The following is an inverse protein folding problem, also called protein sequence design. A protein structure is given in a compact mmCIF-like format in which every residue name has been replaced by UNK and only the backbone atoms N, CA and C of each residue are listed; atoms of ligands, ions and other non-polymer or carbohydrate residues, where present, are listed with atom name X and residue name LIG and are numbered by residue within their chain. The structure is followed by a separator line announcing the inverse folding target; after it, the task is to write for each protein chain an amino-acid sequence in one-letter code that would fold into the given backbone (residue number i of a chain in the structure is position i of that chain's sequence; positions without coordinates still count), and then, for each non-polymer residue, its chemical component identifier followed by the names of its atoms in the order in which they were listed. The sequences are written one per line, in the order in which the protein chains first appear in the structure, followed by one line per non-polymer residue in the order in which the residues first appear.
data_IF_147408387741
#
_entry.id   IF_147408387741
#
_cell.length_a   1.000
_cell.length_b   1.000
_cell.length_c   1.000
_cell.angle_alpha   90.00
_cell.angle_beta   90.00
_cell.angle_gamma   90.00
#
_symmetry.space_group_name_H-M   'P 1'
#
loop_
_entity.id
_entity.type
_entity.pdbx_description
1 polymer ?
#
# COMPACT_ATOMS: atom_id res chain seq x y z
N UNK A 1 0.06 -6.71 10.65
CA UNK A 1 -0.59 -5.77 10.48
C UNK A 1 -0.92 -5.35 9.56
N UNK A 2 -1.91 -5.04 8.75
CA UNK A 2 -2.19 -4.85 7.44
C UNK A 2 -2.02 -3.32 6.91
N UNK A 3 -1.90 -2.96 6.33
CA UNK A 3 -1.93 -1.58 5.81
C UNK A 3 -2.48 -1.21 4.22
N UNK A 4 -3.04 -0.55 4.32
CA UNK A 4 -3.76 0.42 3.01
C UNK A 4 -2.88 1.44 3.01
N UNK A 5 -1.66 1.26 1.57
CA UNK A 5 -0.91 1.98 0.79
C UNK A 5 -1.68 2.96 -0.08
N UNK A 6 -1.77 4.52 0.35
CA UNK A 6 -2.18 5.35 -1.12
C UNK A 6 -1.37 5.45 -1.73
N UNK A 7 -1.28 5.79 -3.15
CA UNK A 7 0.27 5.88 -3.79
C UNK A 7 -0.29 6.63 -4.85
N UNK A 8 0.79 7.19 -5.72
CA UNK A 8 0.70 7.60 -7.55
C UNK A 8 1.70 6.26 -7.90
N UNK A 9 0.85 5.97 -8.96
CA UNK A 9 1.67 4.97 -10.48
C UNK A 9 3.05 5.62 -10.30
N UNK A 10 3.26 7.19 -10.46
CA UNK A 10 4.79 7.33 -10.99
C UNK A 10 4.94 8.97 -10.08
N UNK A 11 6.66 8.86 -9.55
CA UNK A 11 6.87 10.05 -8.78
C UNK A 11 7.19 11.49 -9.86
N UNK A 12 7.09 11.30 -11.46
CA UNK A 12 7.35 12.44 -12.83
C UNK A 12 6.44 13.65 -12.96
N UNK A 13 5.11 12.99 -12.19
CA UNK A 13 3.71 13.54 -12.98
C UNK A 13 3.30 14.40 -11.97
N UNK A 14 2.71 15.18 -11.82
CA UNK A 14 2.35 16.54 -10.79
C UNK A 14 0.87 15.40 -10.14
N UNK A 15 0.99 15.53 -8.83
CA UNK A 15 -0.08 14.20 -8.42
C UNK A 15 -1.36 14.92 -8.74
N UNK A 16 -2.36 14.43 -9.24
CA UNK A 16 -3.56 14.12 -9.05
C UNK A 16 -4.35 13.41 -8.40
N UNK A 17 -6.00 13.93 -7.68
CA UNK A 17 -6.09 13.36 -6.91
C UNK A 17 -7.27 11.78 -7.79
N UNK A 18 -7.32 12.21 -8.79
CA UNK A 18 -8.29 10.99 -9.16
C UNK A 18 -7.29 9.45 -9.53
N UNK A 19 -6.13 10.12 -9.81
CA UNK A 19 -4.63 8.92 -9.86
C UNK A 19 -4.47 8.03 -8.50
N UNK A 20 -5.16 8.41 -7.82
CA UNK A 20 -4.93 7.79 -6.19
C UNK A 20 -5.29 6.43 -6.64
N UNK A 21 -4.09 5.35 -6.42
CA UNK A 21 -4.70 4.33 -6.09
C UNK A 21 -4.18 3.84 -4.51
N UNK A 22 -4.48 2.54 -3.93
CA UNK A 22 -4.83 1.94 -3.03
C UNK A 22 -4.22 0.55 -3.11
N UNK A 23 -3.19 -0.35 -2.55
CA UNK A 23 -2.92 -1.58 -2.57
C UNK A 23 -3.02 -1.87 -0.70
N UNK A 24 -2.88 -3.42 -0.43
CA UNK A 24 -2.52 -3.71 0.99
C UNK A 24 -1.70 -4.50 0.81
N UNK A 25 -0.89 -3.93 2.29
CA UNK A 25 0.41 -5.22 2.48
C UNK A 25 0.51 -5.57 3.80
N UNK A 26 0.97 -6.18 3.98
CA UNK A 26 0.78 -6.80 5.45
C UNK A 26 2.98 -6.42 6.19
N UNK A 27 2.75 -5.65 7.35
CA UNK A 27 3.89 -5.28 7.68
C UNK A 27 4.01 -4.88 9.42
N UNK A 28 5.48 -5.16 9.46
CA UNK A 28 5.12 -5.05 11.49
C UNK A 28 4.97 -3.47 11.96
N UNK A 29 5.49 -2.22 10.91
CA UNK A 29 4.74 -1.18 10.93
C UNK A 29 4.98 -0.08 9.79
N UNK A 30 4.55 1.01 9.95
CA UNK A 30 4.17 2.25 8.87
C UNK A 30 5.11 2.21 8.27
N UNK A 31 6.75 2.21 9.32
CA UNK A 31 8.18 2.43 8.53
C UNK A 31 8.24 1.32 7.22
N UNK A 32 8.42 0.44 8.14
CA UNK A 32 8.23 -0.79 7.38
C UNK A 32 7.67 -1.27 5.66
N UNK A 33 6.36 -0.76 6.09
CA UNK A 33 5.43 -0.89 4.64
C UNK A 33 5.74 0.09 4.44
N UNK A 34 5.99 1.29 4.24
CA UNK A 34 6.88 2.29 3.48
C UNK A 34 8.02 2.01 2.89
N UNK A 35 9.05 1.47 3.42
CA UNK A 35 10.58 0.94 2.75
C UNK A 35 10.35 -0.20 2.03
N UNK A 36 9.57 -1.46 2.19
CA UNK A 36 8.76 -2.15 1.33
C UNK A 36 8.22 -1.82 -0.62
N UNK A 37 7.07 -0.87 0.18
CA UNK A 37 6.68 -0.22 -1.14
C UNK A 37 7.90 0.31 -2.29
N UNK A 38 8.76 1.22 -1.62
CA UNK A 38 9.39 1.74 -2.25
C UNK A 38 10.66 1.31 -2.68
N UNK A 39 11.35 0.27 -1.94
CA UNK A 39 12.37 -0.61 -2.36
C UNK A 39 11.62 -1.55 -3.63
N UNK A 40 10.42 -1.74 -3.90
CA UNK A 40 9.79 -2.68 -4.72
C UNK A 40 9.25 -2.22 -6.06
N UNK A 41 9.02 -0.87 -5.50
CA UNK A 41 8.07 -0.11 -6.63
C UNK A 41 8.88 1.27 -6.95
N UNK A 42 8.35 1.86 -7.68
CA UNK A 42 8.55 3.65 -8.46
C UNK A 42 7.62 4.30 -7.79
N UNK A 43 6.39 3.53 -6.99
CA UNK A 43 4.71 4.46 -6.60
C UNK A 43 5.53 5.93 -5.86
N UNK A 44 4.78 6.85 -6.00
CA UNK A 44 4.95 7.90 -5.61
C UNK A 44 3.84 7.72 -3.60
N UNK A 45 3.90 7.38 -2.93
CA UNK A 45 3.71 7.00 -1.75
C UNK A 45 2.81 8.27 -1.02
N UNK A 46 1.85 8.63 -1.26
CA UNK A 46 0.88 9.58 -0.12
C UNK A 46 0.45 9.85 1.00
N UNK A 47 -0.26 8.16 1.24
CA UNK A 47 -0.56 7.91 2.56
C UNK A 47 -0.24 6.36 2.80
N UNK A 48 -0.09 6.29 3.95
CA UNK A 48 0.00 4.65 5.06
C UNK A 48 -0.81 4.88 6.17
N UNK A 49 -2.12 3.89 5.78
CA UNK A 49 -2.82 4.05 7.10
C UNK A 49 -3.13 2.53 7.48
N UNK A 50 -2.86 2.64 8.90
CA UNK A 50 -2.73 0.93 9.41
C UNK A 50 -4.62 0.56 9.43
N UNK A 51 -4.52 -0.89 9.50
CA UNK A 51 -6.01 -1.10 9.32
C UNK A 51 -6.22 -1.84 10.59
N UNK A 52 -7.27 -1.22 11.37
CA UNK A 52 -7.86 -2.20 11.87
C UNK A 52 -8.49 -3.30 12.37
N UNK A 53 -8.85 -4.33 13.07
CA UNK A 53 -9.12 -5.79 12.71
C UNK A 53 -10.95 -5.33 12.07
N UNK A 54 -11.18 -4.39 12.65
CA UNK A 54 -12.82 -4.52 12.23
C UNK A 54 -13.02 -3.68 10.65
N UNK A 55 -11.91 -2.53 10.55
CA UNK A 55 -11.94 -2.16 9.08
C UNK A 55 -11.31 -3.14 8.09
N UNK A 56 -10.65 -3.82 8.22
CA UNK A 56 -10.15 -5.15 7.46
C UNK A 56 -11.22 -5.65 7.10
N UNK A 57 -12.16 -6.11 8.24
CA UNK A 57 -12.75 -6.71 7.99
C UNK A 57 -14.01 -6.72 6.78
N UNK A 58 -14.26 -5.21 6.42
CA UNK A 58 -14.93 -4.45 5.94
C UNK A 58 -14.39 -4.20 4.72
N UNK A 59 -12.78 -4.10 4.52
CA UNK A 59 -12.09 -3.92 3.54
C UNK A 59 -12.24 -5.63 2.57
N UNK A 60 -12.13 -6.59 3.19
CA UNK A 60 -12.09 -8.10 2.70
C UNK A 60 -13.18 -8.17 2.28
N UNK A 61 -14.53 -7.83 2.87
CA UNK A 61 -16.35 -8.12 1.94
C UNK A 61 -16.02 -7.42 0.58
N UNK A 62 -14.78 -6.11 0.58
CA UNK A 62 -14.84 -5.77 -1.02
C UNK A 62 -13.99 -6.45 -2.08
N UNK A 63 -14.76 -6.48 -3.42
CA UNK A 63 -14.41 -7.66 -4.29
C UNK A 63 -12.80 -6.87 -4.92
N UNK A 64 -12.47 -5.85 -4.39
CA UNK A 64 -11.68 -5.59 -4.90
C UNK A 64 -9.98 -5.29 -3.69
N UNK A 65 -10.06 -5.85 -2.48
CA UNK A 65 -9.62 -6.04 -1.97
C UNK A 65 -8.42 -7.14 -2.07
N UNK A 66 -7.36 -6.99 -2.90
CA UNK A 66 -6.24 -7.65 -2.91
C UNK A 66 -4.72 -7.58 -1.93
N UNK A 67 -4.58 -8.40 -1.45
CA UNK A 67 -3.23 -8.36 -0.54
C UNK A 67 -2.02 -8.45 -1.35
N UNK A 68 -1.42 -7.22 -1.32
CA UNK A 68 0.15 -7.61 -2.32
C UNK A 68 1.34 -8.23 -1.62
N UNK A 69 2.04 -9.29 -1.87
CA UNK A 69 2.93 -9.73 -1.45
C UNK A 69 4.22 -9.37 -2.22
N UNK A 70 4.91 -8.68 -1.96
CA UNK A 70 6.51 -8.41 -2.73
C UNK A 70 7.18 -9.99 -1.93
N UNK A 71 7.80 -10.59 -3.39
CA UNK A 71 8.86 -11.36 -3.14
C UNK A 71 10.26 -11.39 -2.81
N UNK A 72 9.91 -11.34 -1.06
CA UNK A 72 11.41 -11.06 -0.76
C UNK A 72 12.83 -12.07 -1.28
N UNK A 73 12.95 -12.57 -2.62
CA UNK A 73 13.77 -12.56 -2.89
C UNK A 73 14.94 -11.57 -3.57
N UNK A 74 15.55 -11.68 -1.65
CA UNK A 74 17.16 -10.40 -1.91
C UNK A 74 18.10 -11.60 -1.99
N UNK A 75 18.99 -11.71 -3.36
CA UNK A 75 19.95 -12.00 -4.12
C UNK A 75 20.96 -10.91 -3.67
#
# INVERSE_FOLDING_TARGET
MIFKVFYQPSKKINPRRENTQSLYLEANSQVEARIITEEQTSYNIEHIEGLDPKALEYEQLSPNYKLTEFNNEKA
#
